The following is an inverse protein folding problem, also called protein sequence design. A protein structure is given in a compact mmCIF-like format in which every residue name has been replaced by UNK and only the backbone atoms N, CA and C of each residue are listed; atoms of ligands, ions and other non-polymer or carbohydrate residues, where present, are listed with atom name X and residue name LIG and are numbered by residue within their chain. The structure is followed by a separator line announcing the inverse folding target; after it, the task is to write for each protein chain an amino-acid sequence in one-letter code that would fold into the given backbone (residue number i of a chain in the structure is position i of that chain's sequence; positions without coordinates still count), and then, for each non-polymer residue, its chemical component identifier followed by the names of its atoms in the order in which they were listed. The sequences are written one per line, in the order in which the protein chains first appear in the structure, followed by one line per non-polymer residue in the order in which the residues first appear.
data_IF_508524474671
#
_entry.id   IF_508524474671
#
_cell.length_a   1.000
_cell.length_b   1.000
_cell.length_c   1.000
_cell.angle_alpha   90.00
_cell.angle_beta   90.00
_cell.angle_gamma   90.00
#
_symmetry.space_group_name_H-M   'P 1'
#
loop_
_entity.id
_entity.type
_entity.pdbx_description
1 polymer ?
#
# COMPACT_ATOMS: atom_id res chain seq x y z
N UNK A 1 -61.83 9.47 -8.17
CA UNK A 1 -60.50 8.98 -9.01
C UNK A 1 -59.27 8.38 -8.27
N UNK A 2 -58.90 6.97 -8.58
CA UNK A 2 -57.46 6.64 -7.32
C UNK A 2 -56.02 7.35 -8.41
N UNK A 3 -56.11 7.75 -7.51
CA UNK A 3 -54.16 8.49 -8.00
C UNK A 3 -53.15 7.35 -8.50
N UNK A 4 -52.88 6.46 -7.61
CA UNK A 4 -52.14 5.40 -7.70
C UNK A 4 -52.59 4.19 -9.23
N UNK A 5 -53.75 4.60 -9.84
CA UNK A 5 -54.41 3.74 -11.07
C UNK A 5 -53.97 4.56 -11.90
N UNK A 6 -54.09 5.78 -12.17
CA UNK A 6 -54.13 6.61 -13.44
C UNK A 6 -52.33 6.97 -13.35
N UNK A 7 -51.61 7.11 -12.27
CA UNK A 7 -50.00 7.12 -11.96
C UNK A 7 -50.03 5.70 -13.15
N UNK A 8 -50.45 4.65 -12.52
CA UNK A 8 -49.96 2.95 -13.69
C UNK A 8 -50.07 3.15 -15.62
N UNK A 9 -51.39 3.55 -15.71
CA UNK A 9 -51.79 3.79 -16.71
C UNK A 9 -51.17 4.96 -17.49
N UNK A 10 -50.26 6.06 -16.85
CA UNK A 10 -49.51 6.94 -17.90
C UNK A 10 -47.89 6.20 -18.16
N UNK A 11 -47.88 5.55 -16.92
CA UNK A 11 -46.83 4.61 -17.35
C UNK A 11 -46.57 3.81 -18.38
N UNK A 12 -47.42 3.09 -18.61
CA UNK A 12 -47.96 2.21 -19.44
C UNK A 12 -48.23 2.99 -20.75
N UNK A 13 -48.97 4.10 -20.86
CA UNK A 13 -49.19 4.78 -22.22
C UNK A 13 -47.73 5.42 -22.67
N UNK A 14 -46.86 5.52 -21.75
CA UNK A 14 -45.34 6.40 -22.48
C UNK A 14 -44.72 5.39 -22.05
N UNK A 15 -44.23 3.91 -22.62
CA UNK A 15 -43.10 3.26 -22.56
C UNK A 15 -42.24 3.79 -22.59
N UNK A 16 -41.43 4.44 -23.26
CA UNK A 16 -39.98 4.70 -23.68
C UNK A 16 -39.93 6.17 -22.72
N UNK A 17 -40.86 7.04 -22.60
CA UNK A 17 -40.53 7.61 -21.46
C UNK A 17 -39.82 6.95 -20.32
N UNK A 18 -40.93 5.96 -19.55
CA UNK A 18 -40.49 5.73 -18.63
C UNK A 18 -39.70 4.39 -18.56
N UNK A 19 -38.68 3.93 -19.21
CA UNK A 19 -37.60 3.59 -19.45
C UNK A 19 -36.67 3.82 -19.32
N UNK A 20 -36.90 4.75 -20.39
CA UNK A 20 -35.70 6.25 -19.97
C UNK A 20 -35.09 6.71 -18.32
N UNK A 21 -36.36 7.10 -17.99
CA UNK A 21 -36.33 7.79 -16.18
C UNK A 21 -36.08 6.28 -15.64
N UNK A 22 -36.82 5.12 -15.61
CA UNK A 22 -35.82 4.38 -14.81
C UNK A 22 -34.59 3.73 -15.03
N UNK A 23 -34.02 3.84 -16.63
CA UNK A 23 -32.41 3.67 -16.83
C UNK A 23 -31.71 4.67 -15.93
N UNK A 24 -32.35 6.10 -15.91
CA UNK A 24 -31.20 7.51 -15.15
C UNK A 24 -31.64 7.38 -13.82
N UNK A 25 -32.97 7.12 -13.45
CA UNK A 25 -33.03 6.91 -12.17
C UNK A 25 -32.00 5.24 -11.71
N UNK A 26 -31.84 4.19 -12.15
CA UNK A 26 -30.91 3.64 -11.87
C UNK A 26 -29.36 3.54 -11.91
N UNK A 27 -29.06 4.40 -13.24
CA UNK A 27 -27.59 5.02 -13.02
C UNK A 27 -27.71 6.28 -12.08
N UNK A 28 -28.47 6.81 -11.86
CA UNK A 28 -27.83 7.88 -10.50
C UNK A 28 -27.85 6.96 -9.31
N UNK A 29 -28.92 5.79 -8.92
CA UNK A 29 -28.66 5.66 -7.40
C UNK A 29 -27.62 4.54 -7.69
N UNK A 30 -27.21 4.00 -9.11
CA UNK A 30 -26.27 2.91 -9.21
C UNK A 30 -24.68 3.93 -9.00
N UNK A 31 -24.21 5.04 -9.78
CA UNK A 31 -22.88 6.08 -9.37
C UNK A 31 -22.88 6.92 -7.76
N UNK A 32 -24.03 6.96 -7.02
CA UNK A 32 -23.87 7.07 -5.91
C UNK A 32 -23.77 6.38 -4.87
N UNK A 33 -24.10 4.87 -5.03
CA UNK A 33 -24.03 3.35 -4.50
C UNK A 33 -22.22 3.60 -4.76
N UNK A 34 -21.96 3.60 -6.20
CA UNK A 34 -20.60 2.95 -6.34
C UNK A 34 -19.44 4.18 -5.28
N UNK A 35 -19.86 5.33 -5.89
CA UNK A 35 -19.21 6.15 -4.69
C UNK A 35 -19.04 5.83 -3.44
N UNK A 36 -19.79 5.75 -2.61
CA UNK A 36 -19.83 5.61 -1.22
C UNK A 36 -18.98 3.97 -0.64
N UNK A 37 -19.31 2.97 -1.54
CA UNK A 37 -18.25 1.97 -1.64
C UNK A 37 -16.91 2.22 -2.21
N UNK A 38 -16.74 2.95 -2.95
CA UNK A 38 -15.29 3.19 -2.93
C UNK A 38 -14.74 4.04 -1.85
N UNK A 39 -15.33 5.05 -1.56
CA UNK A 39 -15.37 6.12 -0.34
C UNK A 39 -14.84 4.88 1.00
N UNK A 40 -15.72 3.94 1.12
CA UNK A 40 -15.88 3.25 2.34
C UNK A 40 -13.99 2.30 2.22
N UNK A 41 -14.32 1.79 1.20
CA UNK A 41 -12.74 0.72 0.61
C UNK A 41 -11.51 1.98 0.58
N UNK A 42 -11.84 2.96 0.68
CA UNK A 42 -10.42 3.75 0.52
C UNK A 42 -10.24 4.45 2.12
N UNK A 43 -11.10 4.59 2.66
CA UNK A 43 -11.08 5.08 4.11
C UNK A 43 -10.54 3.68 5.01
N UNK A 44 -11.17 2.71 4.74
CA UNK A 44 -10.67 1.44 5.37
C UNK A 44 -8.89 1.07 5.43
N UNK A 45 -8.61 1.44 3.51
CA UNK A 45 -7.41 0.87 3.40
C UNK A 45 -6.73 1.81 3.89
N UNK A 46 -6.49 2.84 4.19
CA UNK A 46 -5.99 4.08 4.70
C UNK A 46 -5.49 3.66 6.16
N UNK A 47 -6.93 3.57 7.11
CA UNK A 47 -6.89 3.13 8.27
C UNK A 47 -5.84 1.84 8.55
N UNK A 48 -5.70 0.70 7.55
CA UNK A 48 -5.30 -0.26 7.77
C UNK A 48 -3.52 0.13 7.99
N UNK A 49 -3.06 0.94 6.83
CA UNK A 49 -1.89 1.31 6.69
C UNK A 49 -1.21 2.09 7.60
N UNK A 50 -2.14 2.94 8.92
CA UNK A 50 -1.42 3.66 9.85
C UNK A 50 -1.80 2.60 10.98
N UNK A 51 -2.49 1.99 11.15
CA UNK A 51 -2.81 1.40 12.57
C UNK A 51 -1.33 0.62 13.38
N UNK A 52 -1.89 1.26 14.40
CA UNK A 52 -0.21 0.43 15.16
C UNK A 52 1.24 1.86 15.11
N UNK A 53 1.08 3.00 14.04
CA UNK A 53 1.52 3.99 14.06
C UNK A 53 1.08 5.12 15.06
N UNK A 54 2.03 5.29 15.94
CA UNK A 54 1.24 6.84 16.67
C UNK A 54 2.35 7.71 15.84
N UNK A 55 3.42 7.74 15.79
CA UNK A 55 4.89 8.92 15.20
C UNK A 55 5.38 8.54 13.59
N UNK A 56 5.71 9.11 12.89
CA UNK A 56 6.59 9.30 12.17
C UNK A 56 7.78 10.16 12.52
N UNK A 57 8.82 9.84 12.32
CA UNK A 57 10.14 10.52 12.69
C UNK A 57 10.85 10.88 11.15
N UNK A 58 11.67 11.12 10.45
CA UNK A 58 12.19 11.36 9.39
C UNK A 58 13.04 12.91 9.69
N UNK A 59 13.79 13.25 8.34
CA UNK A 59 14.07 14.50 7.86
C UNK A 59 13.22 15.60 7.98
N UNK A 60 13.66 16.83 8.06
CA UNK A 60 12.94 17.87 7.90
C UNK A 60 12.52 18.30 6.61
N UNK A 61 10.95 18.40 6.06
CA UNK A 61 11.00 18.83 4.78
C UNK A 61 9.39 18.97 5.17
N UNK A 62 8.32 18.50 4.17
CA UNK A 62 6.59 18.19 4.00
C UNK A 62 6.52 17.33 4.86
N UNK A 63 5.91 17.26 6.25
CA UNK A 63 5.10 16.43 6.85
C UNK A 63 3.80 15.30 6.03
N UNK A 64 3.49 15.92 4.93
CA UNK A 64 2.74 14.90 4.25
C UNK A 64 3.59 14.18 3.56
N UNK A 65 4.59 14.82 3.04
CA UNK A 65 5.57 13.41 2.18
C UNK A 65 6.71 12.68 2.75
N UNK A 66 6.18 13.00 4.13
CA UNK A 66 6.92 11.79 5.48
C UNK A 66 6.18 10.81 5.57
N UNK A 67 4.43 11.55 5.61
CA UNK A 67 3.92 10.57 6.19
C UNK A 67 3.43 9.37 4.58
N UNK A 68 3.44 10.17 3.58
CA UNK A 68 2.83 9.40 2.12
C UNK A 68 4.55 8.56 1.74
N UNK A 69 5.61 8.77 1.66
CA UNK A 69 6.92 8.03 2.21
C UNK A 69 6.91 6.84 3.10
N UNK A 70 6.61 7.21 4.23
CA UNK A 70 7.03 5.83 5.43
C UNK A 70 5.91 5.13 5.87
N UNK A 71 4.38 5.73 5.53
CA UNK A 71 3.84 5.17 6.01
C UNK A 71 2.66 4.48 4.98
N UNK A 72 2.49 4.79 3.38
CA UNK A 72 1.73 4.99 2.26
C UNK A 72 3.13 4.54 1.05
N UNK A 73 3.99 4.01 1.50
CA UNK A 73 4.80 3.67 0.53
C UNK A 73 4.90 4.60 -0.78
N UNK A 74 4.40 6.10 -1.07
CA UNK A 74 3.92 6.52 -2.33
C UNK A 74 4.95 7.23 -2.57
N UNK A 75 5.76 7.83 -2.44
CA UNK A 75 6.69 8.93 -2.70
C UNK A 75 8.00 8.60 -2.21
N UNK A 76 9.31 9.46 -2.42
CA UNK A 76 10.08 9.32 -1.88
C UNK A 76 10.55 10.07 -0.59
N UNK A 77 11.50 9.91 0.80
CA UNK A 77 11.31 9.96 1.65
C UNK A 77 12.04 12.04 1.20
N UNK A 78 11.81 12.97 2.27
CA UNK A 78 12.41 14.15 2.39
C UNK A 78 13.91 14.23 2.72
N UNK A 79 14.07 12.99 3.08
CA UNK A 79 15.86 12.94 3.45
C UNK A 79 15.93 11.65 4.55
N UNK A 80 17.45 11.44 4.77
CA UNK A 80 17.76 10.55 6.04
C UNK A 80 18.10 11.51 7.34
N UNK A 81 17.65 10.17 8.13
CA UNK A 81 18.10 10.79 9.44
C UNK A 81 19.40 9.92 10.04
N UNK A 82 20.29 10.47 10.77
CA UNK A 82 21.38 9.54 11.09
C UNK A 82 21.07 8.03 11.98
N UNK A 83 21.41 7.09 11.77
CA UNK A 83 21.40 5.67 13.14
C UNK A 83 21.68 6.37 14.28
N UNK A 84 22.62 7.02 14.88
CA UNK A 84 22.38 7.48 16.26
C UNK A 84 21.17 8.42 16.73
N UNK A 85 20.53 9.03 15.87
CA UNK A 85 19.30 9.75 16.09
C UNK A 85 18.47 8.69 16.44
N UNK A 86 18.02 7.53 15.94
CA UNK A 86 16.84 6.33 15.62
C UNK A 86 17.64 6.01 17.11
N UNK A 87 19.20 5.13 17.60
CA UNK A 87 18.99 4.85 18.58
C UNK A 87 18.95 5.94 20.01
N UNK A 88 18.89 7.27 19.60
CA UNK A 88 18.32 8.03 20.89
C UNK A 88 16.82 7.79 20.91
N UNK A 89 16.45 7.69 20.21
CA UNK A 89 14.77 7.35 20.03
C UNK A 89 14.49 6.47 20.72
N UNK A 90 15.17 4.83 20.46
CA UNK A 90 14.79 3.86 20.85
C UNK A 90 15.29 4.00 22.37
N UNK A 91 15.90 4.63 22.53
CA UNK A 91 16.79 4.48 24.47
C UNK A 91 16.33 5.60 24.78
N UNK A 92 14.49 6.34 24.56
CA UNK A 92 13.96 7.23 25.23
C UNK A 92 12.30 6.57 25.49
N UNK A 93 12.43 6.35 26.90
CA UNK A 93 11.22 5.54 27.92
C UNK A 93 9.84 5.93 27.23
N UNK A 94 9.50 6.96 26.94
CA UNK A 94 8.23 7.50 26.37
C UNK A 94 7.81 5.88 25.02
N UNK A 95 9.44 6.06 24.44
CA UNK A 95 9.16 5.38 23.17
C UNK A 95 8.87 3.70 23.59
N UNK A 96 7.39 3.15 23.16
CA UNK A 96 7.70 1.77 23.29
C UNK A 96 8.21 0.96 22.29
N UNK A 97 8.68 1.69 20.94
CA UNK A 97 8.58 0.58 19.96
C UNK A 97 9.28 1.89 19.07
N UNK A 98 10.02 1.13 18.04
CA UNK A 98 10.60 2.09 17.05
C UNK A 98 11.02 1.40 15.79
N UNK A 99 10.69 1.26 14.55
CA UNK A 99 10.70 0.31 13.37
C UNK A 99 11.61 1.36 12.55
N UNK A 100 13.02 1.01 12.20
CA UNK A 100 13.61 2.26 11.25
C UNK A 100 13.26 1.58 9.57
N UNK A 101 12.86 2.66 8.88
CA UNK A 101 12.71 2.02 7.69
C UNK A 101 13.74 2.63 6.86
N UNK A 102 14.07 2.07 5.48
CA UNK A 102 15.57 2.47 4.78
C UNK A 102 14.81 2.35 3.47
N UNK A 103 15.05 3.06 2.68
CA UNK A 103 14.22 3.22 1.29
C UNK A 103 15.68 3.90 0.15
N UNK A 104 15.73 2.71 -0.68
CA UNK A 104 16.82 3.14 -1.76
C UNK A 104 16.81 2.77 -2.93
N UNK A 105 16.51 1.15 -3.07
CA UNK A 105 16.17 0.49 -4.28
C UNK A 105 14.75 -0.01 -4.39
N UNK A 106 14.69 0.21 -5.85
CA UNK A 106 13.97 -0.84 -6.24
C UNK A 106 13.91 -1.80 -7.50
N UNK A 107 13.02 -2.38 -7.46
CA UNK A 107 13.09 -3.91 -8.78
C UNK A 107 11.53 -3.92 -9.17
N UNK A 108 11.37 -3.64 -9.97
CA UNK A 108 10.43 -4.15 -11.16
C UNK A 108 8.89 -3.66 -10.73
N UNK A 109 9.63 -2.00 -10.63
CA UNK A 109 8.52 -1.13 -9.58
C UNK A 109 7.85 -1.79 -8.34
N UNK A 110 9.01 -2.31 -7.59
CA UNK A 110 8.41 -2.69 -6.12
C UNK A 110 9.77 -1.92 -5.39
N UNK A 111 9.60 -1.46 -4.16
CA UNK A 111 10.23 -0.74 -3.60
C UNK A 111 10.96 -2.31 -2.55
N UNK A 112 12.59 -1.85 -2.06
CA UNK A 112 13.22 -2.53 -1.35
C UNK A 112 13.01 -1.89 -0.06
N UNK A 113 13.11 -2.29 0.82
CA UNK A 113 12.79 -1.76 1.98
C UNK A 113 13.92 -2.47 3.06
N UNK A 114 15.06 -1.94 3.60
CA UNK A 114 15.71 -2.39 4.86
C UNK A 114 14.89 -1.81 5.71
N UNK A 115 14.65 -2.77 6.72
CA UNK A 115 13.64 -2.81 8.00
C UNK A 115 14.75 -3.90 9.26
N UNK A 116 13.59 -3.75 10.15
CA UNK A 116 13.75 -4.95 11.68
C UNK A 116 12.68 -5.78 10.94
N UNK A 117 12.65 -7.09 11.98
CA UNK A 117 11.91 -8.07 12.30
C UNK A 117 10.80 -7.64 12.32
N UNK A 118 10.69 -6.25 13.21
CA UNK A 118 9.13 -5.70 13.69
C UNK A 118 7.97 -4.85 12.50
N UNK A 119 8.55 -4.80 11.55
CA UNK A 119 8.03 -4.25 10.41
C UNK A 119 6.68 -5.55 10.07
N UNK A 120 7.29 -6.52 9.57
CA UNK A 120 6.32 -7.52 9.09
C UNK A 120 5.25 -7.78 10.29
N UNK A 121 5.88 -7.97 11.60
CA UNK A 121 4.83 -8.11 12.71
C UNK A 121 3.87 -7.25 12.43
N UNK A 122 4.54 -5.71 12.62
CA UNK A 122 3.36 -4.52 12.63
C UNK A 122 2.04 -4.65 11.78
N UNK A 123 2.36 -5.49 10.63
CA UNK A 123 1.40 -5.49 9.80
C UNK A 123 0.74 -6.70 9.71
N UNK A 124 0.95 -7.93 10.51
CA UNK A 124 0.70 -9.31 11.18
C UNK A 124 1.16 -10.02 10.15
N UNK A 125 2.26 -9.68 8.71
CA UNK A 125 2.12 -10.45 7.86
C UNK A 125 2.99 -12.11 7.89
N UNK A 126 2.36 -12.56 7.46
CA UNK A 126 2.80 -14.43 7.43
C UNK A 126 3.94 -14.93 6.65
N UNK A 127 4.71 -15.54 6.98
CA UNK A 127 5.47 -16.45 6.33
C UNK A 127 5.07 -17.55 5.03
N UNK A 128 4.70 -17.31 3.88
CA UNK A 128 4.04 -19.15 3.49
C UNK A 128 5.17 -19.67 3.07
N UNK A 129 6.12 -19.26 3.20
CA UNK A 129 7.76 -20.27 2.73
C UNK A 129 8.50 -19.80 2.99
N UNK A 130 9.68 -20.16 3.15
CA UNK A 130 11.06 -20.07 3.59
C UNK A 130 10.88 -19.48 5.13
N UNK A 131 12.47 -18.33 5.23
CA UNK A 131 12.36 -18.18 6.41
C UNK A 131 12.85 -16.42 6.19
N UNK A 132 12.75 -15.67 7.46
CA UNK A 132 13.26 -14.16 7.69
C UNK A 132 14.36 -14.27 7.38
N UNK A 133 15.13 -13.09 6.89
CA UNK A 133 16.68 -12.40 6.69
C UNK A 133 17.42 -12.66 7.78
N UNK A 134 18.51 -13.22 7.52
CA UNK A 134 19.44 -13.45 8.89
C UNK A 134 20.95 -12.44 8.76
N UNK A 135 20.83 -12.48 7.44
CA UNK A 135 22.25 -11.22 7.12
C UNK A 135 22.02 -10.59 5.90
N UNK A 136 22.87 -9.72 5.83
CA UNK A 136 22.54 -8.36 4.44
C UNK A 136 22.26 -8.92 3.55
N UNK A 137 21.58 -8.19 2.50
CA UNK A 137 20.95 -8.48 1.16
C UNK A 137 20.13 -9.81 0.93
N UNK A 138 19.83 -10.42 1.96
CA UNK A 138 18.76 -11.31 1.99
C UNK A 138 17.19 -10.78 1.98
N UNK A 139 16.15 -11.12 1.13
CA UNK A 139 15.09 -10.43 1.15
C UNK A 139 14.39 -11.36 1.78
N UNK A 140 12.84 -10.74 2.08
CA UNK A 140 11.84 -11.61 2.15
C UNK A 140 10.60 -10.79 1.44
N UNK A 141 9.90 -11.18 0.41
CA UNK A 141 9.00 -10.90 -0.98
C UNK A 141 7.43 -11.01 -0.60
N UNK A 142 7.05 -10.31 -0.45
CA UNK A 142 5.20 -9.97 -0.61
C UNK A 142 4.64 -10.95 -1.72
N UNK A 143 3.87 -12.22 -1.29
CA UNK A 143 3.39 -12.81 -2.44
C UNK A 143 2.78 -11.82 -3.68
N UNK A 144 2.27 -10.17 -3.81
CA UNK A 144 1.84 -10.13 -5.09
C UNK A 144 3.16 -9.52 -6.21
N UNK A 145 4.40 -9.16 -5.68
CA UNK A 145 5.69 -8.80 -5.76
C UNK A 145 6.18 -10.44 -6.36
N UNK A 146 6.45 -11.85 -5.57
CA UNK A 146 6.65 -12.95 -6.16
C UNK A 146 6.34 -13.11 -7.35
N UNK A 147 4.38 -13.21 -7.36
CA UNK A 147 4.11 -14.21 -8.48
C UNK A 147 4.00 -12.96 -10.07
N UNK A 148 4.26 -11.53 -9.63
CA UNK A 148 4.15 -10.50 -10.66
C UNK A 148 5.69 -11.00 -11.08
N UNK A 149 6.91 -11.04 -10.47
CA UNK A 149 8.21 -11.05 -11.23
C UNK A 149 8.76 -13.14 -11.25
N UNK A 150 8.08 -13.64 -10.72
CA UNK A 150 8.10 -14.92 -10.73
C UNK A 150 9.18 -15.87 -10.26
N UNK A 151 9.24 -14.67 -9.00
CA UNK A 151 9.76 -15.11 -7.77
C UNK A 151 10.38 -16.25 -6.87
N UNK A 152 10.74 -16.71 -7.02
CA UNK A 152 11.11 -17.90 -6.05
C UNK A 152 12.41 -17.84 -5.09
N UNK A 153 12.24 -18.91 -4.07
CA UNK A 153 13.31 -18.73 -2.68
C UNK A 153 14.65 -19.55 -3.58
N UNK A 154 15.71 -18.51 -3.55
CA UNK A 154 16.72 -18.91 -3.72
C UNK A 154 17.09 -18.11 -4.90
N UNK A 155 16.31 -17.35 -5.67
CA UNK A 155 16.33 -16.50 -6.46
C UNK A 155 17.33 -15.17 -6.32
N UNK A 156 18.15 -14.30 -7.73
CA UNK A 156 18.52 -13.32 -6.83
C UNK A 156 18.24 -12.72 -7.68
N UNK A 157 18.34 -11.51 -7.69
CA UNK A 157 17.82 -10.35 -8.02
C UNK A 157 18.61 -8.99 -7.89
N UNK A 158 18.81 -7.52 -8.72
CA UNK A 158 19.95 -6.35 -8.85
C UNK A 158 18.75 -5.57 -8.66
N UNK A 159 18.97 -4.60 -7.34
CA UNK A 159 18.07 -3.43 -7.47
C UNK A 159 18.35 -2.41 -8.72
N UNK A 160 17.30 -1.68 -8.81
CA UNK A 160 17.70 -0.46 -9.26
C UNK A 160 17.12 1.16 -9.00
N UNK A 161 17.57 1.55 -9.24
CA UNK A 161 17.12 3.62 -8.69
C UNK A 161 16.53 4.27 -9.25
N UNK A 162 15.38 4.15 -8.53
CA UNK A 162 13.88 5.04 -9.43
C UNK A 162 12.62 3.84 -9.55
N UNK A 163 12.01 4.02 -9.73
CA UNK A 163 10.66 3.78 -9.37
C UNK A 163 10.09 3.47 -10.82
N UNK A 164 10.83 3.88 -12.44
CA UNK A 164 10.96 3.78 -13.82
C UNK A 164 11.62 2.59 -14.48
N UNK A 165 11.22 1.94 -15.14
CA UNK A 165 12.17 1.13 -15.72
C UNK A 165 13.00 1.60 -16.67
N UNK A 166 14.11 1.40 -16.04
CA UNK A 166 15.44 1.98 -16.60
C UNK A 166 16.79 2.85 -16.06
N UNK A 167 15.98 2.82 -14.67
CA UNK A 167 16.81 3.07 -13.81
C UNK A 167 18.71 2.69 -13.51
N UNK A 168 19.67 3.29 -13.60
CA UNK A 168 21.20 2.71 -13.12
C UNK A 168 20.53 0.99 -12.11
N UNK A 169 20.99 0.28 -12.87
CA UNK A 169 21.09 -1.48 -12.10
C UNK A 169 22.61 -1.39 -11.19
N UNK A 170 22.26 -1.35 -9.88
CA UNK A 170 23.89 -1.79 -9.35
C UNK A 170 24.12 -3.29 -9.22
N UNK A 171 24.91 -3.54 -10.28
CA UNK A 171 25.70 -5.37 -10.64
C UNK A 171 26.27 -5.55 -9.29
N UNK A 172 26.84 -4.35 -8.43
CA UNK A 172 27.74 -4.63 -7.20
C UNK A 172 26.93 -5.44 -6.03
N UNK A 173 25.60 -5.35 -6.17
CA UNK A 173 24.48 -5.89 -4.76
C UNK A 173 23.33 -6.72 -5.66
N UNK A 174 23.67 -8.05 -4.88
CA UNK A 174 22.64 -8.91 -5.43
C UNK A 174 21.48 -9.42 -4.40
N UNK A 175 20.76 -9.24 -4.11
CA UNK A 175 19.70 -9.71 -3.18
C UNK A 175 19.00 -11.17 -3.45
N UNK A 176 19.08 -11.83 -1.92
CA UNK A 176 19.00 -13.09 -2.13
C UNK A 176 17.76 -13.32 -2.19
N UNK A 177 16.34 -14.04 -2.47
CA UNK A 177 15.07 -14.05 -1.66
C UNK A 177 15.21 -15.45 -1.22
N UNK A 178 15.31 -15.24 0.18
CA UNK A 178 14.87 -16.32 1.67
C UNK A 178 13.63 -17.01 1.57
N UNK A 179 12.72 -15.80 1.47
CA UNK A 179 11.22 -16.15 2.15
C UNK A 179 10.01 -15.06 1.15
N UNK A 180 8.86 -16.02 1.47
CA UNK A 180 8.07 -15.64 0.54
C UNK A 180 6.77 -15.27 1.43
N UNK A 181 5.85 -14.18 2.32
CA UNK A 181 5.08 -13.65 2.72
C UNK A 181 3.74 -14.19 1.96
N UNK A 182 2.64 -14.48 3.02
CA UNK A 182 0.75 -14.54 2.30
C UNK A 182 0.78 -13.09 1.88
#
# INVERSE_FOLDING_TARGET
MNITRLSWQNLLSNPLNTILCLLLMTLGVGIISLVLLLNNEIEQQLQKNVKGIDMVVGAKGSPLQLILSSVYHIDNPNGNISLKEVEKLQKNPMVKSSIPLSFGDTYNGFRIVGTSYDYPKLYQAKLKEGRLWTKALEVVVGSAAAEINNLKIGDSFHGSHGLIEGGEVHDQFSYEVVGILE
#
